data_IF_057874678296
#
_entry.id   IF_057874678296
#
_cell.length_a   1.000
_cell.length_b   1.000
_cell.length_c   1.000
_cell.angle_alpha   90.00
_cell.angle_beta   90.00
_cell.angle_gamma   90.00
#
_symmetry.space_group_name_H-M   'P 1'
#
loop_
_entity.id
_entity.type
_entity.pdbx_description
1 polymer ?
#
# COMPACT_ATOMS: atom_id res chain seq x y z
N UNK A 1 16.73 16.56 -3.62
CA UNK A 1 17.41 17.47 -2.17
C UNK A 1 17.18 18.94 -2.20
N UNK A 2 17.39 19.55 -3.46
CA UNK A 2 17.43 21.38 -3.19
C UNK A 2 16.06 21.14 -3.65
N UNK A 3 15.35 20.39 -4.33
CA UNK A 3 14.05 21.13 -4.87
C UNK A 3 13.61 20.99 -3.68
N UNK A 4 13.32 19.81 -2.54
CA UNK A 4 12.80 19.92 -1.11
C UNK A 4 12.85 21.42 -0.32
N UNK A 5 14.20 21.23 -0.23
CA UNK A 5 14.99 22.92 0.47
C UNK A 5 14.18 23.90 -0.24
N UNK A 6 14.08 24.36 -1.36
CA UNK A 6 13.65 24.57 -1.86
C UNK A 6 11.96 25.44 -1.94
N UNK A 7 10.92 24.20 -1.65
CA UNK A 7 9.85 24.02 -1.16
C UNK A 7 9.84 24.32 -0.11
N UNK A 8 9.83 23.91 0.70
CA UNK A 8 10.08 24.55 2.20
C UNK A 8 10.25 25.93 2.63
N UNK A 9 11.22 26.53 1.96
CA UNK A 9 11.91 27.89 1.96
C UNK A 9 10.75 28.97 1.44
N UNK A 10 10.26 28.08 0.39
CA UNK A 10 9.01 28.80 -0.19
C UNK A 10 7.93 28.55 0.88
N UNK A 11 7.66 28.13 2.01
CA UNK A 11 6.65 27.91 2.88
C UNK A 11 5.64 26.74 2.84
N UNK A 12 5.78 25.87 2.13
CA UNK A 12 5.10 24.51 1.93
C UNK A 12 5.78 23.37 3.09
N UNK A 13 4.74 22.97 4.10
CA UNK A 13 5.22 23.09 5.23
C UNK A 13 5.31 20.62 5.20
N UNK A 14 4.27 21.21 4.09
CA UNK A 14 3.58 19.28 4.07
C UNK A 14 4.53 18.75 2.81
N UNK A 15 5.48 17.98 2.85
CA UNK A 15 6.18 17.89 2.18
C UNK A 15 6.37 15.94 1.93
N UNK A 16 6.42 15.42 1.10
CA UNK A 16 5.94 14.03 0.75
C UNK A 16 7.30 13.58 -0.03
N UNK A 17 8.39 12.63 0.00
CA UNK A 17 8.72 12.33 -0.97
C UNK A 17 8.47 10.45 -1.12
N UNK A 18 9.11 10.31 -2.57
CA UNK A 18 8.95 8.75 -2.35
C UNK A 18 10.37 7.97 -2.54
N UNK A 19 10.55 6.64 -1.72
CA UNK A 19 11.88 6.10 -2.07
C UNK A 19 11.58 4.54 -3.00
N UNK A 20 12.36 3.78 -3.03
CA UNK A 20 12.14 2.90 -3.90
C UNK A 20 13.66 1.77 -3.13
N UNK A 21 13.43 0.53 -2.58
CA UNK A 21 14.08 -0.04 -2.15
C UNK A 21 13.99 -1.72 -2.96
N UNK A 22 15.35 -2.10 -2.84
CA UNK A 22 15.25 -3.24 -3.67
C UNK A 22 15.96 -3.45 -4.97
N UNK A 23 16.53 -2.34 -5.34
CA UNK A 23 16.73 -2.31 -6.75
C UNK A 23 18.08 -2.75 -6.86
N UNK A 24 18.46 -2.68 -8.09
CA UNK A 24 20.26 -4.04 -8.88
C UNK A 24 20.91 -2.95 -8.30
N UNK A 25 22.00 -3.87 -7.76
CA UNK A 25 23.66 -3.34 -6.94
C UNK A 25 22.94 -2.08 -5.81
N UNK A 26 21.61 -2.09 -5.17
CA UNK A 26 21.71 -1.57 -3.93
C UNK A 26 22.22 -3.10 -2.84
N UNK A 27 22.49 -2.30 -1.92
CA UNK A 27 23.57 -2.26 -0.65
C UNK A 27 22.61 -1.91 0.34
N UNK A 28 23.30 -3.21 1.68
CA UNK A 28 22.18 -2.45 2.90
C UNK A 28 22.52 -1.21 3.73
N UNK A 29 23.84 -1.23 3.11
CA UNK A 29 24.75 0.70 3.38
C UNK A 29 24.18 1.34 2.38
N UNK A 30 24.17 1.32 0.85
CA UNK A 30 23.50 2.81 0.35
C UNK A 30 21.97 2.69 0.59
N UNK A 31 21.54 1.90 1.13
CA UNK A 31 20.08 1.90 1.43
C UNK A 31 20.14 2.84 2.90
N UNK A 32 20.75 2.45 3.47
CA UNK A 32 20.80 3.27 5.08
C UNK A 32 21.74 4.51 4.94
N UNK A 33 22.36 5.18 3.63
CA UNK A 33 23.01 6.18 3.20
C UNK A 33 21.19 7.07 2.85
N UNK A 34 20.91 6.47 2.25
CA UNK A 34 19.85 7.09 1.46
C UNK A 34 18.02 7.59 2.72
N UNK A 35 17.90 6.51 3.47
CA UNK A 35 17.58 6.39 4.69
C UNK A 35 17.81 7.62 5.48
N UNK A 36 19.34 7.89 5.89
CA UNK A 36 19.61 8.94 6.35
C UNK A 36 19.63 9.92 5.60
N UNK A 37 19.53 10.25 4.45
CA UNK A 37 19.26 11.54 3.81
C UNK A 37 18.17 11.80 3.78
N UNK A 38 17.23 10.94 3.07
CA UNK A 38 15.91 11.32 3.58
C UNK A 38 15.39 11.96 4.51
N UNK A 39 15.42 11.33 5.67
CA UNK A 39 15.30 11.85 7.03
C UNK A 39 15.82 12.98 7.34
N UNK A 40 17.14 13.03 6.81
CA UNK A 40 17.77 15.09 7.14
C UNK A 40 16.53 16.00 6.60
N UNK A 41 15.84 15.73 5.72
CA UNK A 41 15.20 16.69 5.05
C UNK A 41 14.08 17.16 5.81
N UNK A 42 13.95 18.39 5.51
CA UNK A 42 11.88 18.87 6.11
C UNK A 42 11.28 18.24 5.43
N UNK A 43 10.31 17.15 5.79
CA UNK A 43 9.84 16.19 5.11
C UNK A 43 9.25 15.73 6.11
N UNK A 44 7.53 15.27 6.19
CA UNK A 44 6.61 15.12 6.91
C UNK A 44 6.11 13.87 6.79
N UNK A 45 6.20 13.14 5.11
CA UNK A 45 5.64 11.83 4.70
C UNK A 45 6.41 11.67 4.18
N UNK A 46 6.83 10.26 3.99
CA UNK A 46 7.68 9.45 3.34
C UNK A 46 6.96 8.08 3.09
N UNK A 47 6.99 7.81 1.08
CA UNK A 47 6.53 6.49 0.86
C UNK A 47 7.80 5.76 0.33
N UNK A 48 7.74 4.42 1.14
CA UNK A 48 9.03 3.57 0.50
C UNK A 48 7.96 2.40 -0.27
N UNK A 49 8.51 2.11 -0.84
CA UNK A 49 8.30 0.55 -2.30
C UNK A 49 9.56 -0.33 -2.01
N UNK A 50 9.12 -1.18 -2.03
CA UNK A 50 10.01 -2.79 -2.40
C UNK A 50 9.78 -2.52 -3.95
N UNK A 51 11.23 -2.76 -4.82
CA UNK A 51 10.94 -2.91 -6.14
C UNK A 51 10.17 -4.20 -6.58
N UNK A 52 8.80 -3.77 -7.63
CA UNK A 52 7.91 -4.68 -7.93
C UNK A 52 8.73 -4.68 -9.56
N UNK A 53 8.93 -6.38 -9.94
CA UNK A 53 9.22 -6.44 -11.30
C UNK A 53 7.97 -6.72 -12.28
N UNK A 54 7.23 -5.75 -13.01
CA UNK A 54 6.28 -5.69 -13.50
C UNK A 54 6.20 -6.47 -15.34
N UNK A 55 5.52 -7.54 -15.32
CA UNK A 55 5.67 -8.23 -16.64
C UNK A 55 5.95 -7.18 -17.87
N UNK A 56 6.31 -7.49 -19.02
CA UNK A 56 6.59 -7.08 -20.03
C UNK A 56 7.79 -5.89 -20.00
N UNK A 57 7.94 -5.81 -19.22
CA UNK A 57 8.97 -4.35 -18.91
C UNK A 57 10.43 -4.47 -19.38
N UNK A 58 11.09 -3.60 -20.08
CA UNK A 58 12.77 -3.73 -19.80
C UNK A 58 13.21 -4.36 -18.89
N UNK A 59 12.78 -3.72 -17.77
CA UNK A 59 13.66 -4.47 -16.49
C UNK A 59 13.39 -6.22 -16.04
N UNK A 60 12.20 -6.60 -16.83
CA UNK A 60 12.45 -7.86 -16.99
C UNK A 60 13.12 -8.82 -17.60
N UNK A 61 13.38 -8.14 -19.23
CA UNK A 61 14.21 -8.76 -20.11
C UNK A 61 15.29 -8.45 -19.60
N UNK A 62 15.97 -7.55 -18.69
CA UNK A 62 17.24 -7.58 -18.10
C UNK A 62 17.49 -8.80 -17.12
N UNK A 63 16.78 -8.89 -16.67
CA UNK A 63 16.46 -10.00 -15.51
C UNK A 63 16.55 -11.51 -16.01
N UNK A 64 15.90 -11.38 -17.02
CA UNK A 64 15.70 -12.85 -17.78
C UNK A 64 16.47 -13.20 -18.84
N UNK A 65 17.57 -12.32 -18.66
CA UNK A 65 18.54 -12.21 -19.66
C UNK A 65 19.86 -12.21 -19.04
N UNK A 66 19.87 -12.35 -17.46
CA UNK A 66 20.66 -12.31 -16.53
C UNK A 66 21.95 -10.99 -16.50
N UNK A 67 21.44 -10.02 -16.93
CA UNK A 67 22.43 -8.93 -17.60
C UNK A 67 21.95 -8.37 -16.28
N UNK A 68 21.37 -8.47 -15.35
CA UNK A 68 20.68 -7.58 -14.00
C UNK A 68 19.97 -8.20 -13.59
N UNK A 69 20.70 -8.13 -11.52
CA UNK A 69 20.21 -9.29 -10.85
C UNK A 69 19.59 -8.32 -9.64
N UNK A 70 19.03 -8.58 -9.15
CA UNK A 70 18.21 -7.95 -7.93
C UNK A 70 18.68 -8.49 -6.70
N UNK A 71 18.61 -7.46 -5.28
CA UNK A 71 19.05 -8.05 -3.96
C UNK A 71 17.99 -9.50 -3.93
N UNK A 72 18.52 -10.64 -3.11
CA UNK A 72 17.65 -11.68 -2.56
C UNK A 72 16.64 -10.96 -1.66
N UNK A 73 15.18 -11.71 -1.38
CA UNK A 73 14.73 -11.69 -0.66
C UNK A 73 14.95 -11.41 0.50
N UNK A 74 15.84 -12.05 1.38
CA UNK A 74 16.52 -11.94 2.67
C UNK A 74 17.13 -9.88 2.85
N UNK A 75 17.69 -10.33 1.69
CA UNK A 75 18.18 -8.55 1.77
C UNK A 75 17.68 -7.74 1.85
N UNK A 76 16.54 -7.76 0.93
CA UNK A 76 15.14 -7.07 0.55
C UNK A 76 14.35 -6.68 1.90
N UNK A 77 14.35 -8.17 2.73
CA UNK A 77 13.50 -8.21 4.19
C UNK A 77 14.42 -7.26 5.38
N UNK A 78 16.03 -7.43 5.04
CA UNK A 78 16.65 -6.18 6.02
C UNK A 78 16.46 -5.33 5.91
N UNK A 79 16.21 -4.75 4.33
CA UNK A 79 16.20 -2.95 4.07
C UNK A 79 14.85 -2.72 4.72
N UNK A 80 13.85 -3.59 4.28
CA UNK A 80 12.72 -3.19 5.07
C UNK A 80 12.51 -3.03 6.73
N UNK A 81 13.25 -3.79 7.21
CA UNK A 81 13.43 -3.90 9.02
C UNK A 81 14.35 -2.66 8.71
N UNK A 82 15.31 -2.28 8.34
CA UNK A 82 16.15 -0.99 8.58
C UNK A 82 15.12 0.58 8.41
N UNK A 83 14.50 0.16 7.36
CA UNK A 83 13.67 1.34 6.80
C UNK A 83 12.42 1.36 8.78
N UNK A 84 11.59 0.23 8.62
CA UNK A 84 10.77 0.56 9.82
C UNK A 84 11.88 1.35 11.27
N UNK A 85 12.94 0.40 11.49
CA UNK A 85 13.25 0.68 12.42
C UNK A 85 14.10 2.19 12.49
N UNK A 86 14.65 3.17 11.15
CA UNK A 86 15.08 4.12 11.09
C UNK A 86 13.74 5.49 10.88
N UNK A 87 12.71 4.59 10.07
CA UNK A 87 11.40 5.95 10.64
C UNK A 87 10.75 5.98 12.20
N UNK A 88 10.95 4.85 12.32
CA UNK A 88 10.53 4.78 14.22
C UNK A 88 11.44 5.50 15.11
N UNK A 89 12.99 6.07 14.74
CA UNK A 89 13.60 6.53 15.61
C UNK A 89 13.51 8.25 15.42
N UNK A 90 13.17 8.25 14.05
CA UNK A 90 13.03 10.50 13.63
C UNK A 90 11.20 10.25 14.19
N UNK A 91 10.34 9.38 14.39
CA UNK A 91 9.01 10.00 15.05
C UNK A 91 8.02 9.68 13.75
N UNK A 92 8.25 8.89 12.75
CA UNK A 92 7.67 8.76 11.94
C UNK A 92 6.33 7.60 12.36
N UNK A 93 5.11 7.23 11.74
CA UNK A 93 4.45 6.25 12.03
C UNK A 93 4.21 6.03 10.58
N UNK A 94 4.39 4.33 10.92
CA UNK A 94 3.80 3.24 10.02
C UNK A 94 2.44 3.01 10.18
N UNK A 95 1.72 3.45 9.30
CA UNK A 95 0.41 4.23 8.93
C UNK A 95 -0.30 2.77 8.07
N UNK A 96 0.35 2.97 6.91
CA UNK A 96 -0.23 1.83 5.96
C UNK A 96 1.24 0.73 4.87
N UNK A 97 0.71 -0.15 4.11
CA UNK A 97 1.60 -0.50 3.75
C UNK A 97 3.15 -0.24 3.43
N UNK A 98 2.94 0.79 3.06
CA UNK A 98 4.13 1.30 2.09
C UNK A 98 4.37 3.04 2.56
N UNK A 99 3.48 4.09 3.37
CA UNK A 99 3.79 4.89 3.80
C UNK A 99 3.79 5.17 5.42
N UNK A 100 4.88 6.10 5.69
CA UNK A 100 5.43 6.56 6.96
C UNK A 100 4.74 8.13 7.07
N UNK A 101 4.69 8.55 8.14
CA UNK A 101 4.22 10.71 8.60
C UNK A 101 4.64 10.50 9.55
N UNK A 102 5.54 11.71 10.06
CA UNK A 102 4.74 12.36 11.46
C UNK A 102 3.87 12.38 11.92
N UNK A 103 3.24 12.55 13.21
CA UNK A 103 2.11 12.58 13.56
C UNK A 103 0.87 13.73 12.42
N UNK A 104 -0.15 13.73 12.36
CA UNK A 104 -0.75 13.96 11.75
C UNK A 104 -0.63 14.72 10.49
N UNK A 105 0.51 14.00 9.94
CA UNK A 105 0.69 14.20 7.96
C UNK A 105 -0.20 13.18 7.71
N UNK A 106 -1.11 12.47 7.66
CA UNK A 106 -1.24 11.13 6.73
C UNK A 106 -1.68 11.52 5.45
N UNK A 107 -1.47 11.37 4.39
CA UNK A 107 -2.01 11.30 3.11
C UNK A 107 -3.35 11.20 3.60
N UNK A 108 -4.50 12.60 2.91
CA UNK A 108 -5.60 12.39 2.71
C UNK A 108 -6.46 11.74 1.52
N UNK A 109 -5.54 11.94 0.91
CA UNK A 109 -5.67 11.07 -0.50
C UNK A 109 -5.98 9.15 -0.30
N UNK A 110 -4.53 8.95 0.13
CA UNK A 110 -4.17 7.54 0.60
C UNK A 110 -5.03 6.98 1.44
N UNK A 111 -5.41 7.54 2.64
CA UNK A 111 -6.20 7.39 3.40
C UNK A 111 -8.11 7.22 2.98
N UNK A 112 -8.21 7.90 2.12
CA UNK A 112 -9.58 7.79 1.55
C UNK A 112 -9.65 6.31 1.21
N UNK A 113 -8.96 5.89 0.13
CA UNK A 113 -8.73 4.61 -0.76
C UNK A 113 -8.85 3.23 0.32
N UNK A 114 -7.81 3.51 1.09
CA UNK A 114 -7.92 2.66 2.74
C UNK A 114 -9.29 2.94 3.80
N UNK A 115 -10.00 3.90 3.52
CA UNK A 115 -11.54 3.67 4.49
C UNK A 115 -12.61 3.97 3.15
N UNK A 116 -12.40 2.96 1.98
CA UNK A 116 -13.43 2.73 0.77
C UNK A 116 -14.53 3.89 1.04
N UNK A 117 -13.80 5.85 0.65
CA UNK A 117 -14.52 6.97 0.34
C UNK A 117 -14.65 6.42 -1.10
N UNK A 118 -15.83 7.41 -1.79
CA UNK A 118 -16.38 7.70 -2.98
C UNK A 118 -15.06 8.68 -3.37
N UNK A 119 -14.49 7.67 -4.64
CA UNK A 119 -13.57 8.93 -5.28
C UNK A 119 -14.16 8.73 -6.86
N UNK A 120 -14.03 10.43 -7.36
CA UNK A 120 -13.51 10.37 -9.19
C UNK A 120 -12.86 10.39 -9.67
N UNK A 121 -12.26 9.27 -10.87
CA UNK A 121 -11.06 8.85 -11.57
C UNK A 121 -11.54 10.29 -12.98
N UNK A 122 -10.23 11.07 -13.09
CA UNK A 122 -10.60 11.94 -14.51
C UNK A 122 -9.07 11.54 -15.28
N UNK A 123 -9.36 11.62 -16.01
CA UNK A 123 -8.27 11.09 -17.28
C UNK A 123 -8.21 9.60 -17.62
N UNK A 124 -8.13 9.02 -19.14
CA UNK A 124 -7.82 7.81 -19.56
C UNK A 124 -7.06 6.54 -18.83
N UNK A 125 -8.25 5.69 -18.10
CA UNK A 125 -7.74 4.59 -17.48
C UNK A 125 -7.67 4.84 -16.18
N UNK A 126 -8.44 6.01 -15.92
CA UNK A 126 -9.03 6.53 -14.55
C UNK A 126 -10.29 5.85 -13.99
N UNK A 127 -10.27 5.22 -12.64
CA UNK A 127 -10.94 4.58 -12.15
C UNK A 127 -11.48 5.52 -11.09
N UNK A 128 -12.68 5.75 -10.97
CA UNK A 128 -14.03 5.96 -9.85
C UNK A 128 -14.42 4.72 -8.76
N UNK A 129 -14.73 5.15 -8.06
CA UNK A 129 -15.68 4.72 -6.90
C UNK A 129 -16.80 5.23 -6.15
N UNK A 130 -18.23 4.54 -6.07
CA UNK A 130 -19.25 5.75 -5.58
C UNK A 130 -19.92 5.27 -4.51
N UNK A 131 -18.70 3.53 -3.80
CA UNK A 131 -19.22 3.08 -2.46
C UNK A 131 -19.62 1.95 -2.82
N UNK A 132 -19.95 1.44 -4.20
CA UNK A 132 -21.13 0.24 -4.33
C UNK A 132 -20.46 -0.72 -5.49
N UNK A 133 -20.11 0.85 -6.50
CA UNK A 133 -19.80 0.28 -7.77
C UNK A 133 -17.96 1.00 -8.08
N UNK A 134 -17.47 0.33 -9.36
CA UNK A 134 -15.95 0.67 -9.64
C UNK A 134 -16.09 1.21 -11.15
N UNK A 135 -15.59 1.71 -11.43
CA UNK A 135 -15.69 2.61 -12.81
C UNK A 135 -14.57 3.14 -13.28
N UNK A 136 -14.33 2.87 -14.54
CA UNK A 136 -13.19 2.27 -15.58
C UNK A 136 -13.13 3.41 -16.34
N UNK A 137 -12.14 4.59 -16.78
CA UNK A 137 -12.57 5.26 -18.00
C UNK A 137 -11.73 4.43 -19.19
N UNK A 138 -11.61 4.80 -20.54
CA UNK A 138 -11.49 3.76 -21.30
C UNK A 138 -9.66 4.14 -21.27
N UNK A 139 -8.41 3.24 -21.29
CA UNK A 139 -7.40 3.17 -21.51
C UNK A 139 -6.78 3.97 -22.98
N UNK A 140 -7.25 3.98 -23.73
CA UNK A 140 -6.83 5.03 -25.20
C UNK A 140 -7.30 6.17 -24.80
N UNK A 141 -6.45 7.47 -24.73
CA UNK A 141 -6.62 8.45 -24.84
C UNK A 141 -7.71 8.94 -26.00
N UNK A 142 -7.44 8.56 -27.62
CA UNK A 142 -8.50 9.23 -28.23
C UNK A 142 -9.50 8.62 -27.74
N UNK A 143 -10.11 7.36 -27.66
CA UNK A 143 -11.90 6.70 -27.14
C UNK A 143 -11.88 7.77 -25.42
N UNK A 144 -11.11 7.98 -24.76
CA UNK A 144 -11.41 9.01 -23.86
C UNK A 144 -11.61 10.00 -24.54
N UNK A 145 -11.02 10.74 -25.01
CA UNK A 145 -11.52 12.09 -25.69
C UNK A 145 -13.19 12.14 -26.61
N UNK A 146 -13.09 11.33 -27.72
CA UNK A 146 -14.09 10.83 -27.75
C UNK A 146 -15.38 10.81 -27.96
N UNK A 147 -15.53 9.81 -26.80
CA UNK A 147 -16.30 9.49 -25.84
C UNK A 147 -16.81 10.60 -24.66
N UNK A 148 -16.19 11.85 -24.62
CA UNK A 148 -16.46 12.37 -23.91
C UNK A 148 -16.01 12.25 -22.43
N UNK A 149 -14.72 11.83 -22.16
CA UNK A 149 -14.82 10.93 -20.52
C UNK A 149 -15.47 10.54 -19.85
N UNK A 150 -16.77 10.98 -19.75
CA UNK A 150 -17.50 10.07 -18.40
C UNK A 150 -18.55 8.87 -18.77
N UNK A 151 -19.17 9.70 -20.26
CA UNK A 151 -20.34 8.41 -20.53
C UNK A 151 -20.07 7.25 -21.09
N UNK A 152 -18.59 6.74 -21.31
CA UNK A 152 -18.58 5.00 -21.58
C UNK A 152 -17.77 4.65 -20.57
N UNK A 153 -18.24 4.75 -19.67
CA UNK A 153 -17.47 3.81 -18.35
C UNK A 153 -17.72 2.35 -18.39
N UNK A 154 -16.69 1.37 -18.17
CA UNK A 154 -17.06 0.22 -17.67
C UNK A 154 -17.30 0.15 -15.99
N UNK A 155 -18.76 0.04 -16.06
CA UNK A 155 -18.81 -0.33 -14.60
C UNK A 155 -19.05 -2.04 -14.16
N UNK A 156 -18.32 -1.86 -13.30
CA UNK A 156 -18.18 -3.26 -12.25
C UNK A 156 -19.19 -3.29 -10.96
N UNK A 157 -20.32 -3.96 -10.77
CA UNK A 157 -20.42 -3.69 -9.64
C UNK A 157 -20.26 -4.88 -8.68
N UNK A 158 -19.72 -4.45 -7.64
CA UNK A 158 -19.12 -5.56 -6.57
C UNK A 158 -20.12 -6.36 -5.74
N UNK A 159 -20.08 -7.79 -6.10
CA UNK A 159 -20.81 -8.58 -5.51
C UNK A 159 -20.33 -8.41 -3.95
N UNK A 160 -21.49 -9.30 -2.55
CA UNK A 160 -21.36 -9.28 -1.35
C UNK A 160 -20.18 -9.83 -1.14
N UNK A 161 -19.56 -10.68 -1.58
CA UNK A 161 -18.00 -11.39 -1.60
C UNK A 161 -16.69 -10.53 -1.65
N UNK A 162 -17.12 -9.84 -2.81
CA UNK A 162 -16.22 -9.02 -3.42
C UNK A 162 -15.98 -7.74 -2.67
N UNK A 163 -17.10 -7.48 -1.90
CA UNK A 163 -17.29 -6.13 -1.24
C UNK A 163 -16.97 -6.84 0.39
N UNK A 164 -16.89 -7.89 0.64
CA UNK A 164 -16.35 -8.34 2.10
C UNK A 164 -14.87 -8.45 1.74
N UNK A 165 -14.32 -8.68 0.78
CA UNK A 165 -12.43 -9.07 0.46
C UNK A 165 -12.33 -7.68 0.34
N UNK A 166 -12.69 -6.99 -0.56
CA UNK A 166 -11.86 -5.40 -0.31
C UNK A 166 -12.30 -5.12 1.04
N UNK A 167 -12.80 -5.15 1.88
CA UNK A 167 -13.04 -4.65 3.25
C UNK A 167 -12.13 -5.17 4.03
N UNK A 168 -11.57 -6.30 4.01
CA UNK A 168 -10.78 -6.80 4.81
C UNK A 168 -9.21 -6.53 4.53
N UNK A 169 -9.11 -6.93 3.12
CA UNK A 169 -7.72 -5.99 2.04
C UNK A 169 -7.82 -4.71 2.43
N UNK A 170 -8.45 -3.70 2.56
CA UNK A 170 -8.20 -2.11 2.45
C UNK A 170 -8.13 -2.39 4.34
N UNK A 171 -8.71 -2.78 5.29
CA UNK A 171 -8.65 -2.66 6.62
C UNK A 171 -7.22 -3.54 7.08
N UNK A 172 -6.88 -4.57 6.98
CA UNK A 172 -5.36 -5.17 7.32
C UNK A 172 -4.29 -4.44 6.41
N UNK A 173 -4.41 -3.74 5.55
CA UNK A 173 -3.40 -2.76 4.89
C UNK A 173 -3.05 -1.41 5.51
N UNK A 174 -3.51 -1.25 6.70
CA UNK A 174 -3.34 -0.18 7.57
C UNK A 174 -3.25 -0.86 9.17
N UNK A 175 -2.47 0.55 9.69
CA UNK A 175 -2.16 0.49 11.04
C UNK A 175 -3.35 0.31 12.30
N UNK A 176 -4.39 0.49 11.62
CA UNK A 176 -5.88 0.71 12.13
C UNK A 176 -6.34 -1.19 12.32
N UNK A 177 -5.92 -1.70 11.63
CA UNK A 177 -6.20 -2.94 10.94
C UNK A 177 -8.02 -3.53 10.99
N UNK A 178 -8.06 -4.89 10.86
CA UNK A 178 -9.85 -4.99 10.87
C UNK A 178 -10.49 -5.21 11.80
N UNK A 179 -11.45 -4.73 12.40
CA UNK A 179 -11.91 -4.47 13.59
C UNK A 179 -13.21 -5.59 13.11
N UNK A 180 -12.59 -6.81 14.42
CA UNK A 180 -13.98 -8.33 13.92
C UNK A 180 -15.67 -7.52 14.15
N UNK A 181 -15.90 -6.59 15.58
CA UNK A 181 -17.23 -6.35 15.57
C UNK A 181 -17.78 -5.66 14.30
N UNK A 182 -16.69 -4.53 13.92
CA UNK A 182 -17.51 -3.83 12.51
C UNK A 182 -17.81 -4.68 11.62
N UNK A 183 -17.10 -5.62 11.41
CA UNK A 183 -16.60 -6.58 9.86
C UNK A 183 -18.09 -7.12 10.15
N UNK A 184 -18.46 -8.32 11.32
CA UNK A 184 -19.57 -8.79 11.85
C UNK A 184 -20.78 -7.97 11.91
N UNK A 185 -20.85 -7.20 11.81
CA UNK A 185 -21.79 -5.88 12.00
C UNK A 185 -22.17 -6.11 10.74
N UNK A 186 -21.50 -5.83 9.61
CA UNK A 186 -21.44 -5.16 7.77
C UNK A 186 -21.84 -6.24 7.12
N UNK A 187 -21.23 -7.98 7.09
CA UNK A 187 -21.45 -8.92 6.93
C UNK A 187 -21.61 -10.73 7.34
N UNK A 188 -22.34 -10.28 8.67
CA UNK A 188 -22.76 -11.01 9.53
C UNK A 188 -21.44 -12.00 9.93
N UNK A 189 -22.02 -12.98 10.73
CA UNK A 189 -21.49 -13.74 12.18
C UNK A 189 -20.53 -15.20 11.19
N UNK A 190 -21.39 -15.46 9.88
CA UNK A 190 -20.62 -16.68 9.27
C UNK A 190 -19.19 -16.31 8.71
N UNK A 191 -19.28 -14.96 8.15
CA UNK A 191 -17.68 -14.64 7.23
C UNK A 191 -16.64 -14.40 8.32
N UNK A 192 -17.61 -13.82 9.66
CA UNK A 192 -16.63 -13.13 10.66
C UNK A 192 -15.50 -14.40 11.13
N UNK A 193 -16.74 -15.67 11.75
CA UNK A 193 -16.11 -16.97 11.79
C UNK A 193 -15.04 -17.40 11.07
N UNK A 194 -15.10 -17.03 9.89
CA UNK A 194 -14.38 -18.34 8.75
C UNK A 194 -12.81 -17.14 8.96
N UNK A 195 -12.89 -15.59 8.87
CA UNK A 195 -12.07 -15.02 9.04
C UNK A 195 -11.01 -15.20 10.01
N UNK A 196 -11.91 -15.75 11.51
CA UNK A 196 -11.24 -15.60 12.88
C UNK A 196 -10.39 -17.48 12.54
N UNK A 197 -10.71 -18.00 12.00
CA UNK A 197 -10.52 -19.30 11.49
C UNK A 197 -8.99 -19.44 10.56
N UNK A 198 -9.52 -18.90 9.22
CA UNK A 198 -8.29 -18.17 8.76
C UNK A 198 -6.59 -17.65 8.87
N UNK A 199 -7.58 -16.49 10.02
CA UNK A 199 -6.28 -15.88 10.47
C UNK A 199 -5.58 -16.73 11.63
N UNK A 200 -5.89 -17.83 11.98
CA UNK A 200 -5.64 -18.85 13.28
C UNK A 200 -3.53 -19.09 12.94
N UNK A 201 -4.01 -19.82 11.61
CA UNK A 201 -2.12 -20.23 11.20
C UNK A 201 -1.25 -18.88 10.68
N UNK A 202 -1.86 -17.70 10.27
CA UNK A 202 -0.92 -16.35 10.80
C UNK A 202 -0.63 -15.53 11.82
N UNK A 203 -1.62 -15.50 12.67
CA UNK A 203 -1.47 -15.14 14.41
C UNK A 203 -0.52 -16.29 15.19
N UNK A 204 -0.73 -17.51 14.86
CA UNK A 204 0.33 -18.53 15.37
C UNK A 204 1.98 -18.20 14.59
N UNK A 205 2.09 -18.51 13.05
CA UNK A 205 3.26 -17.34 12.62
C UNK A 205 3.90 -16.04 13.08
N UNK A 206 2.96 -15.40 14.19
CA UNK A 206 3.68 -13.88 13.68
C UNK A 206 3.18 -12.70 13.08
N UNK A 207 2.60 -12.97 11.70
CA UNK A 207 2.25 -12.32 10.75
C UNK A 207 0.89 -11.54 11.10
N UNK A 208 -0.16 -12.21 12.01
CA UNK A 208 -1.18 -11.39 12.36
C UNK A 208 -1.11 -11.50 13.52
N UNK A 209 -1.34 -10.35 14.19
CA UNK A 209 -1.95 -9.77 15.67
C UNK A 209 -3.15 -9.37 15.77
N UNK A 210 -3.92 -10.42 16.82
CA UNK A 210 -5.47 -9.85 17.86
C UNK A 210 -5.32 -9.44 19.08
N UNK A 211 -5.81 -8.11 18.69
CA UNK A 211 -5.82 -7.78 20.10
C UNK A 211 -6.78 -6.57 20.14
N UNK A 212 -8.02 -6.43 21.21
CA UNK A 212 -9.00 -5.72 21.66
C UNK A 212 -10.13 -6.06 20.38
N UNK A 213 -10.46 -7.26 19.73
CA UNK A 213 -11.15 -7.87 18.76
C UNK A 213 -10.76 -7.27 17.45
N UNK A 214 -9.44 -6.86 16.98
CA UNK A 214 -8.98 -6.26 15.75
C UNK A 214 -7.74 -6.69 15.70
N UNK A 215 -7.83 -7.35 14.51
CA UNK A 215 -6.65 -8.05 13.60
C UNK A 215 -5.88 -6.70 12.70
N UNK A 216 -4.26 -7.01 13.03
CA UNK A 216 -3.21 -6.53 12.70
C UNK A 216 -2.37 -7.00 12.04
N UNK A 217 -1.64 -6.70 10.66
CA UNK A 217 -0.34 -7.25 10.22
C UNK A 217 0.59 -6.98 11.14
N UNK A 218 1.41 -7.32 11.33
CA UNK A 218 2.75 -6.99 12.20
C UNK A 218 3.67 -7.06 10.67
N UNK A 219 5.20 -6.07 11.48
CA UNK A 219 6.00 -6.15 10.79
C UNK A 219 6.14 -7.30 9.68
N UNK A 220 6.46 -8.26 10.40
CA UNK A 220 6.84 -9.46 9.37
C UNK A 220 5.24 -9.79 8.43
N UNK A 221 4.27 -9.85 9.03
CA UNK A 221 2.91 -9.78 8.17
C UNK A 221 3.12 -8.67 7.00
N UNK A 222 3.42 -7.74 6.86
CA UNK A 222 3.31 -6.60 6.30
C UNK A 222 4.04 -7.22 4.76
N UNK A 223 5.36 -7.73 5.19
CA UNK A 223 6.21 -7.68 4.20
C UNK A 223 5.73 -8.83 3.32
N UNK A 224 5.19 -10.25 4.15
CA UNK A 224 4.30 -11.28 3.73
C UNK A 224 2.78 -11.07 3.26
N UNK A 225 2.53 -9.79 3.45
CA UNK A 225 1.11 -9.09 2.81
C UNK A 225 0.19 -9.85 1.96
N UNK A 226 0.80 -9.97 0.84
CA UNK A 226 0.22 -10.33 -0.48
C UNK A 226 -0.69 -11.83 -0.06
N UNK A 227 0.65 -12.77 0.89
CA UNK A 227 0.37 -14.85 1.02
C UNK A 227 -0.68 -14.29 1.95
N UNK A 228 -0.84 -13.35 3.29
CA UNK A 228 -1.87 -13.52 4.36
C UNK A 228 -3.07 -13.01 3.57
N UNK A 229 -3.25 -11.76 3.03
CA UNK A 229 -4.35 -11.58 2.22
C UNK A 229 -4.97 -12.55 1.73
N UNK A 230 -4.41 -13.45 0.71
CA UNK A 230 -4.90 -14.14 -0.14
C UNK A 230 -5.44 -15.41 0.27
N UNK A 231 -5.12 -15.54 1.98
CA UNK A 231 -5.36 -16.51 2.49
C UNK A 231 -6.87 -16.22 3.54
N UNK A 232 -6.86 -15.21 3.41
CA UNK A 232 -7.96 -14.14 3.82
C UNK A 232 -9.17 -13.74 3.18
N UNK A 233 -9.11 -14.21 1.95
CA UNK A 233 -10.47 -13.90 0.87
C UNK A 233 -11.52 -15.01 0.59
N UNK A 234 -12.00 -14.60 0.34
CA UNK A 234 -13.67 -15.62 0.26
C UNK A 234 -12.85 -16.03 -1.35
N UNK A 235 -12.99 -16.77 -1.81
CA UNK A 235 -12.98 -17.49 -3.23
C UNK A 235 -14.29 -17.63 -4.08
#
# INVERSE_FOLDING_TARGET
IEAVHLIHRKGISHISIDLIYGQSQQTLASWDDDLKTALSLPVDHLSAYALSVEEATPLQRLIKNQTLSLPSDETTWHMYQHLCEATRKHGFLHYEISNFCLPNAHSRHNSGYWQSRPYLGIGPGAHSYDGASRHFNPLNLQDYINKQGVTHRTTEVLSEAEQCNEFVFTALRTSNGLNMDEFEKRFGSKPASNIRTWAQPHIQNGNLSLTENTLRLTETGIFVSNDVLSDLMHV
#
